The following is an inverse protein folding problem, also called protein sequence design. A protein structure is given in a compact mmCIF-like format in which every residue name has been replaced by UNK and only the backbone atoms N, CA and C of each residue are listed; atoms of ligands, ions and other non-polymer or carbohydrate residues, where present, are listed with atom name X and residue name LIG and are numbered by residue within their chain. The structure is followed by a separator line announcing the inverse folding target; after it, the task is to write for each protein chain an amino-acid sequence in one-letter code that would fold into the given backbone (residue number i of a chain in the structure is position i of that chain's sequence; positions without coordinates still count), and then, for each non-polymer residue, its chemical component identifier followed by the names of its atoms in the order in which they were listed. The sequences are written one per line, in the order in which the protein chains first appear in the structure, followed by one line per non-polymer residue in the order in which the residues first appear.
data_IF_437742590583
#
_entry.id   IF_437742590583
#
_cell.length_a   1.000
_cell.length_b   1.000
_cell.length_c   1.000
_cell.angle_alpha   90.00
_cell.angle_beta   90.00
_cell.angle_gamma   90.00
#
_symmetry.space_group_name_H-M   'P 1'
#
loop_
_entity.id
_entity.type
_entity.pdbx_description
1 polymer ?
#
# COMPACT_ATOMS: atom_id res chain seq x y z
N UNK A 1 -20.62 -0.70 9.82
CA UNK A 1 -19.52 0.44 10.11
C UNK A 1 -18.33 -0.02 9.19
N UNK A 2 -17.74 0.70 8.56
CA UNK A 2 -16.58 0.37 7.84
C UNK A 2 -15.70 1.50 9.00
N UNK A 3 -14.76 0.84 8.96
CA UNK A 3 -13.25 0.94 9.82
C UNK A 3 -12.74 2.17 9.22
N UNK A 4 -12.11 2.78 10.23
CA UNK A 4 -10.80 3.96 9.57
C UNK A 4 -9.59 3.56 9.37
N UNK A 5 -9.48 3.92 8.34
CA UNK A 5 -7.66 3.59 7.73
C UNK A 5 -6.96 2.90 9.20
N UNK A 6 -6.99 4.15 9.96
CA UNK A 6 -5.93 3.65 11.66
C UNK A 6 -6.26 2.52 11.74
N UNK A 7 -7.50 2.02 11.84
CA UNK A 7 -7.84 0.70 12.05
C UNK A 7 -7.45 -0.37 11.10
N UNK A 8 -7.61 -0.10 10.47
CA UNK A 8 -6.87 -1.05 9.19
C UNK A 8 -5.42 -1.20 9.32
N UNK A 9 -5.02 -0.46 9.62
CA UNK A 9 -3.11 -0.18 9.51
C UNK A 9 -3.24 -0.78 10.64
N UNK A 10 -3.75 -0.70 12.08
CA UNK A 10 -3.19 -1.36 13.42
C UNK A 10 -3.37 -2.76 13.01
N UNK A 11 -4.39 -3.18 12.40
CA UNK A 11 -4.83 -4.71 12.35
C UNK A 11 -3.70 -4.96 11.24
N UNK A 12 -3.14 -4.27 10.55
CA UNK A 12 -2.60 -5.25 9.40
C UNK A 12 -0.96 -5.43 9.93
N UNK A 13 -0.58 -4.40 10.84
CA UNK A 13 0.91 -4.05 12.05
C UNK A 13 0.49 -6.01 12.79
N UNK A 14 -0.90 -6.17 13.35
CA UNK A 14 -1.21 -6.75 13.98
C UNK A 14 -1.21 -8.27 13.70
N UNK A 15 -0.69 -8.07 12.07
CA UNK A 15 -0.72 -9.74 11.54
C UNK A 15 -1.83 -10.09 10.23
N UNK A 16 -3.26 -9.17 10.41
CA UNK A 16 -4.06 -9.51 9.66
C UNK A 16 -3.73 -8.83 8.44
N UNK A 17 -3.55 -9.82 7.54
CA UNK A 17 -3.39 -9.45 5.91
C UNK A 17 -4.38 -8.99 5.56
N UNK A 18 -5.59 -9.43 5.86
CA UNK A 18 -6.74 -8.62 5.23
C UNK A 18 -7.21 -7.76 5.13
N UNK A 19 -6.69 -6.98 6.64
CA UNK A 19 -6.53 -5.11 6.64
C UNK A 19 -5.92 -4.79 5.68
N UNK A 20 -5.22 -5.29 4.79
CA UNK A 20 -4.41 -4.46 4.08
C UNK A 20 -5.16 -4.21 2.71
N UNK A 21 -5.90 -5.78 2.13
CA UNK A 21 -6.40 -6.12 1.42
C UNK A 21 -7.16 -4.41 1.11
N UNK A 22 -8.35 -4.53 2.21
CA UNK A 22 -9.46 -3.14 2.24
C UNK A 22 -8.54 -2.12 2.24
N UNK A 23 -7.58 -1.82 2.78
CA UNK A 23 -6.90 -0.66 2.58
C UNK A 23 -6.69 -0.27 1.24
N UNK A 24 -6.18 -1.61 0.44
CA UNK A 24 -5.72 -1.71 -1.31
C UNK A 24 -7.34 -1.21 -1.88
N UNK A 25 -8.17 -2.14 -1.86
CA UNK A 25 -9.45 -1.45 -1.90
C UNK A 25 -9.75 -0.30 -2.20
N UNK A 26 -9.99 0.30 -1.14
CA UNK A 26 -10.42 2.05 -0.81
C UNK A 26 -9.69 2.57 -1.56
N UNK A 27 -8.34 2.34 -1.67
CA UNK A 27 -7.60 3.59 -2.71
C UNK A 27 -7.19 3.03 -3.68
N UNK A 28 -7.12 2.25 -4.36
CA UNK A 28 -6.52 1.62 -5.90
C UNK A 28 -6.68 2.31 -6.93
N UNK A 29 -8.34 2.64 -7.07
CA UNK A 29 -8.97 3.58 -8.23
C UNK A 29 -8.38 5.07 -8.11
N UNK A 30 -8.42 5.82 -6.60
CA UNK A 30 -7.84 6.89 -6.63
C UNK A 30 -6.34 7.17 -6.81
N UNK A 31 -5.67 6.09 -6.50
CA UNK A 31 -4.10 6.13 -6.81
C UNK A 31 -3.84 6.18 -8.20
N UNK A 32 -4.48 5.08 -8.95
CA UNK A 32 -4.48 4.86 -10.58
C UNK A 32 -4.83 5.85 -11.13
N UNK A 33 -5.65 6.72 -10.42
CA UNK A 33 -6.73 7.81 -11.69
C UNK A 33 -5.36 8.92 -11.71
N UNK A 34 -4.94 9.05 -10.12
CA UNK A 34 -3.59 10.21 -9.91
C UNK A 34 -2.57 10.15 -10.89
N UNK A 35 -2.09 8.96 -10.61
CA UNK A 35 -0.86 8.15 -11.64
C UNK A 35 -1.06 8.59 -13.03
N UNK A 36 -2.18 8.33 -13.12
CA UNK A 36 -2.75 8.14 -15.01
C UNK A 36 -2.74 9.55 -15.55
N UNK A 37 -3.24 10.33 -14.49
CA UNK A 37 -3.41 11.83 -14.84
C UNK A 37 -2.00 12.33 -15.17
N UNK A 38 -1.11 11.83 -14.29
CA UNK A 38 0.76 12.45 -14.72
C UNK A 38 1.35 11.53 -15.88
N UNK A 39 1.21 10.45 -16.09
CA UNK A 39 1.55 9.67 -17.32
C UNK A 39 0.86 9.83 -18.06
N UNK A 40 -0.68 9.56 -18.92
CA UNK A 40 -1.00 9.77 -19.87
C UNK A 40 -0.46 8.35 -20.14
N UNK A 41 -0.34 7.09 -19.47
CA UNK A 41 0.11 6.11 -20.14
C UNK A 41 -0.99 4.52 -19.27
N UNK A 42 -1.84 3.66 -20.15
CA UNK A 42 -2.61 3.18 -18.99
C UNK A 42 -1.52 2.22 -18.22
N UNK A 43 -0.26 1.29 -18.94
CA UNK A 43 0.04 0.71 -18.53
C UNK A 43 1.22 1.17 -17.29
N UNK A 44 1.21 2.49 -17.57
CA UNK A 44 2.45 2.38 -16.61
C UNK A 44 2.05 2.98 -15.60
N UNK A 45 0.35 3.75 -15.76
CA UNK A 45 -0.21 4.20 -14.52
C UNK A 45 -0.35 2.88 -13.55
N UNK A 46 -0.55 1.84 -14.27
CA UNK A 46 -1.47 0.33 -13.58
C UNK A 46 0.17 0.16 -12.95
N UNK A 47 1.42 -0.13 -13.68
CA UNK A 47 2.39 -0.62 -12.75
C UNK A 47 2.79 0.36 -11.43
N UNK A 48 2.68 1.18 -11.89
CA UNK A 48 3.20 2.13 -10.55
C UNK A 48 2.29 2.13 -9.75
N UNK A 49 0.98 2.27 -9.81
CA UNK A 49 0.21 1.90 -8.53
C UNK A 49 0.08 0.89 -7.92
N UNK A 50 0.65 -0.42 -8.70
CA UNK A 50 0.88 -1.92 -8.21
C UNK A 50 2.11 -1.46 -7.28
N UNK A 51 3.20 -1.12 -7.89
CA UNK A 51 4.37 -1.07 -6.98
C UNK A 51 4.15 0.29 -5.62
N UNK A 52 2.86 1.32 -6.07
CA UNK A 52 2.77 2.06 -4.61
C UNK A 52 2.37 0.95 -3.41
N UNK A 53 1.61 0.21 -3.72
CA UNK A 53 1.22 -0.51 -3.06
C UNK A 53 1.84 -1.51 -2.27
N UNK A 54 3.12 -2.03 -3.34
CA UNK A 54 3.79 -2.63 -2.74
C UNK A 54 4.76 -2.18 -1.53
N UNK A 55 5.52 -1.31 -1.94
CA UNK A 55 6.29 -0.49 -0.87
C UNK A 55 5.51 -0.22 -0.03
N UNK A 56 4.23 0.42 -0.01
CA UNK A 56 3.27 0.28 1.24
C UNK A 56 3.48 -0.42 1.83
N UNK A 57 3.24 -1.84 1.69
CA UNK A 57 3.26 -2.84 2.51
C UNK A 57 4.26 -3.60 2.89
N UNK A 58 5.67 -3.33 2.29
CA UNK A 58 6.74 -3.51 2.94
C UNK A 58 6.94 -2.61 4.28
N UNK A 59 6.77 -0.68 3.39
CA UNK A 59 6.82 -0.12 4.64
C UNK A 59 6.49 -0.42 6.12
N UNK A 60 5.20 -0.54 6.32
CA UNK A 60 4.60 -1.24 7.42
C UNK A 60 4.56 -2.36 7.90
N UNK A 61 4.74 -3.48 7.08
CA UNK A 61 5.25 -4.72 7.81
C UNK A 61 7.12 -4.25 8.25
N UNK A 62 7.86 -3.35 7.57
CA UNK A 62 9.07 -3.21 8.50
C UNK A 62 9.24 -2.91 9.31
N UNK A 63 8.07 -1.95 9.55
CA UNK A 63 8.02 -1.21 10.70
C UNK A 63 8.32 -2.20 11.88
N UNK A 64 8.37 -3.02 11.26
CA UNK A 64 8.72 -3.95 13.16
C UNK A 64 9.88 -3.86 13.18
N UNK A 65 10.45 -3.66 12.14
CA UNK A 65 12.05 -3.28 12.87
C UNK A 65 12.68 -4.18 12.18
N UNK A 66 12.73 -4.88 12.11
CA UNK A 66 13.64 -5.25 11.25
C UNK A 66 14.16 -5.01 9.95
N UNK A 67 14.07 -4.63 9.42
CA UNK A 67 14.26 -4.64 8.28
C UNK A 67 15.33 -3.99 7.78
N UNK A 68 15.42 -3.77 8.53
CA UNK A 68 16.16 -2.92 7.88
C UNK A 68 16.70 -3.61 7.16
N UNK A 69 17.19 -3.34 7.36
CA UNK A 69 17.86 -3.24 7.10
C UNK A 69 18.55 -3.66 7.02
N UNK A 70 18.14 -3.69 6.75
CA UNK A 70 18.88 -3.89 6.26
C UNK A 70 18.92 -3.63 5.45
N UNK A 71 19.29 -3.76 5.83
CA UNK A 71 19.63 -3.55 5.04
C UNK A 71 20.05 -3.17 4.50
N UNK A 72 20.28 -3.60 4.21
CA UNK A 72 20.74 -2.55 4.00
C UNK A 72 21.64 -2.94 3.75
N UNK A 73 21.23 -3.18 3.48
CA UNK A 73 21.77 -2.99 2.94
C UNK A 73 22.06 -3.29 3.02
#
# INVERSE_FOLDING_TARGET
MQQTDAELVSRFKAGEEQAFNEIVRRYQERIFNLVFRLLQDFDEAHDIAQETFIRAYDKLRGFRGESAPALVQ
#
